data_IF_422487275074
#
_entry.id   IF_422487275074
#
_cell.length_a   1.000
_cell.length_b   1.000
_cell.length_c   1.000
_cell.angle_alpha   90.00
_cell.angle_beta   90.00
_cell.angle_gamma   90.00
#
_symmetry.space_group_name_H-M   'P 1'
#
loop_
_entity.id
_entity.type
_entity.pdbx_description
1 polymer ?
#
# COMPACT_ATOMS: atom_id res chain seq x y z
N UNK A 1 -20.63 -14.02 0.27
CA UNK A 1 -19.22 -14.44 -0.91
C UNK A 1 -18.17 -14.18 0.70
N UNK A 2 -18.06 -13.05 1.08
CA UNK A 2 -17.15 -13.13 1.53
C UNK A 2 -17.80 -13.03 3.50
N UNK A 3 -17.06 -14.34 4.16
CA UNK A 3 -18.26 -14.64 5.27
C UNK A 3 -17.46 -13.56 6.33
N UNK A 4 -16.11 -12.79 6.23
CA UNK A 4 -15.92 -11.60 7.25
C UNK A 4 -16.37 -10.32 6.95
N UNK A 5 -17.21 -10.17 6.06
CA UNK A 5 -17.92 -9.38 5.67
C UNK A 5 -16.96 -7.72 4.92
N UNK A 6 -16.55 -8.21 4.52
CA UNK A 6 -15.09 -6.87 3.80
C UNK A 6 -14.85 -7.05 2.66
N UNK A 7 -14.43 -5.46 2.54
CA UNK A 7 -14.55 -5.68 1.37
C UNK A 7 -12.68 -5.27 0.74
N UNK A 8 -11.98 -5.93 0.08
CA UNK A 8 -12.75 -5.90 -1.50
C UNK A 8 -13.18 -7.76 -1.66
N UNK A 9 -14.02 -7.58 -2.80
CA UNK A 9 -14.44 -9.16 -3.03
C UNK A 9 -14.46 -9.04 -4.28
N UNK A 10 -13.46 -10.09 -5.12
CA UNK A 10 -13.07 -10.06 -6.66
C UNK A 10 -14.26 -11.36 -7.34
N UNK A 11 -14.93 -11.47 -7.88
CA UNK A 11 -15.15 -12.91 -8.86
C UNK A 11 -14.93 -12.50 -10.07
N UNK A 12 -14.56 -13.45 -10.78
CA UNK A 12 -14.24 -13.75 -12.12
C UNK A 12 -14.93 -15.06 -12.47
N UNK A 13 -15.73 -14.42 -13.41
CA UNK A 13 -16.70 -15.73 -14.43
C UNK A 13 -15.50 -16.28 -15.41
N UNK A 14 -14.73 -15.95 -15.74
CA UNK A 14 -13.61 -17.08 -16.98
C UNK A 14 -13.00 -18.17 -16.06
N UNK A 15 -12.56 -18.25 -14.53
CA UNK A 15 -12.01 -18.75 -14.04
C UNK A 15 -12.99 -19.59 -12.77
N UNK A 16 -13.84 -18.96 -12.90
CA UNK A 16 -15.50 -19.52 -12.02
C UNK A 16 -14.43 -19.14 -10.01
N UNK A 17 -13.88 -17.92 -9.93
CA UNK A 17 -13.14 -17.69 -9.18
C UNK A 17 -14.05 -17.02 -8.05
N UNK A 18 -14.46 -17.08 -7.00
CA UNK A 18 -14.46 -15.95 -5.84
C UNK A 18 -13.38 -16.08 -4.83
N UNK A 19 -12.80 -14.57 -4.79
CA UNK A 19 -12.02 -14.62 -3.93
C UNK A 19 -11.45 -13.07 -3.13
N UNK A 20 -11.39 -13.17 -1.84
CA UNK A 20 -11.06 -12.31 -0.97
C UNK A 20 -10.20 -11.87 -0.70
N UNK A 21 -9.74 -10.53 0.46
CA UNK A 21 -8.07 -10.35 0.90
C UNK A 21 -7.51 -9.77 -0.33
N UNK A 22 -7.73 -8.62 0.25
CA UNK A 22 -7.33 -7.42 -1.83
C UNK A 22 -5.47 -8.06 -1.80
N UNK A 23 -4.58 -8.37 -1.12
CA UNK A 23 -3.26 -9.22 -1.26
C UNK A 23 -3.49 -10.13 -2.34
N UNK A 24 -4.09 -11.30 -1.88
CA UNK A 24 -5.09 -12.33 -2.45
C UNK A 24 -5.41 -12.21 -4.62
N UNK A 25 -6.22 -10.79 -3.99
CA UNK A 25 -6.69 -10.70 -4.88
C UNK A 25 -5.32 -10.06 -6.16
N UNK A 26 -4.80 -9.38 -5.55
CA UNK A 26 -3.77 -8.48 -6.91
C UNK A 26 -2.48 -9.65 -6.99
N UNK A 27 -1.90 -10.46 -6.49
CA UNK A 27 -1.42 -11.98 -6.50
C UNK A 27 -2.00 -12.95 -7.62
N UNK A 28 -3.32 -12.94 -7.73
CA UNK A 28 -4.42 -13.64 -8.52
C UNK A 28 -4.30 -12.76 -10.08
N UNK A 29 -4.77 -11.87 -9.82
CA UNK A 29 -4.88 -10.90 -11.08
C UNK A 29 -3.18 -10.68 -11.43
N UNK A 30 -2.04 -10.66 -10.96
CA UNK A 30 -1.09 -10.84 -11.66
C UNK A 30 -0.45 -11.83 -12.26
N UNK A 31 -0.68 -12.81 -11.80
CA UNK A 31 -0.20 -14.30 -12.13
C UNK A 31 -1.41 -14.42 -13.25
N UNK A 32 -2.08 -14.13 -13.49
CA UNK A 32 -3.52 -14.95 -14.42
C UNK A 32 -3.70 -13.63 -15.71
N UNK A 33 -3.28 -12.86 -15.06
CA UNK A 33 -3.45 -12.01 -16.29
C UNK A 33 -2.22 -10.44 -16.71
N UNK A 34 -1.41 -10.50 -15.39
CA UNK A 34 0.03 -9.88 -15.27
C UNK A 34 0.99 -10.84 -15.65
N UNK A 35 0.86 -11.36 -16.51
CA UNK A 35 2.61 -12.26 -17.13
C UNK A 35 3.39 -11.20 -17.94
N UNK A 36 4.80 -11.30 -17.92
CA UNK A 36 5.16 -10.21 -18.30
C UNK A 36 5.42 -8.75 -18.25
N UNK A 37 4.18 -8.38 -17.28
CA UNK A 37 4.24 -7.02 -16.78
C UNK A 37 3.72 -7.00 -15.49
N UNK A 38 3.33 -7.36 -14.43
CA UNK A 38 3.09 -7.49 -13.32
C UNK A 38 3.47 -9.08 -12.05
N UNK A 39 3.64 -9.86 -12.88
CA UNK A 39 4.03 -11.15 -12.51
C UNK A 39 5.80 -11.78 -12.82
N UNK A 40 6.48 -11.89 -11.63
CA UNK A 40 7.31 -12.52 -11.58
C UNK A 40 7.27 -13.83 -11.52
N UNK A 41 8.15 -14.13 -12.57
CA UNK A 41 8.26 -15.86 -12.58
C UNK A 41 8.94 -16.20 -11.55
N UNK A 42 10.56 -15.89 -11.53
CA UNK A 42 11.44 -16.57 -10.16
C UNK A 42 10.88 -16.13 -8.82
N UNK A 43 10.93 -17.67 -8.25
CA UNK A 43 10.19 -17.63 -7.10
C UNK A 43 10.99 -16.42 -5.82
N UNK A 44 12.38 -16.72 -6.30
CA UNK A 44 13.06 -15.85 -5.08
C UNK A 44 12.73 -14.39 -5.11
N UNK A 45 12.61 -14.08 -7.04
CA UNK A 45 12.52 -12.52 -6.99
C UNK A 45 11.25 -11.93 -6.68
N UNK A 46 10.25 -13.50 -7.05
CA UNK A 46 8.83 -12.71 -6.49
C UNK A 46 9.13 -12.77 -4.96
N UNK A 47 9.46 -13.46 -3.95
CA UNK A 47 9.42 -13.57 -2.79
C UNK A 47 9.61 -12.48 -1.87
N UNK A 48 11.32 -11.93 -2.44
CA UNK A 48 12.03 -10.08 -2.83
C UNK A 48 10.58 -9.22 -2.48
N UNK A 49 9.73 -9.31 -3.26
CA UNK A 49 8.45 -8.58 -3.88
C UNK A 49 7.30 -8.87 -2.97
N UNK A 50 6.96 -9.81 -2.67
CA UNK A 50 5.91 -10.28 -1.91
C UNK A 50 5.60 -10.11 -0.91
N UNK A 51 7.23 -9.73 0.28
CA UNK A 51 7.08 -9.52 1.35
C UNK A 51 6.62 -8.28 1.71
N UNK A 52 6.72 -7.32 0.51
CA UNK A 52 6.47 -5.87 1.04
C UNK A 52 4.92 -6.26 1.35
N UNK A 53 4.10 -6.62 0.41
CA UNK A 53 2.52 -7.03 0.66
C UNK A 53 2.15 -7.51 1.54
N UNK A 54 2.89 -8.40 2.32
CA UNK A 54 2.39 -8.92 3.32
C UNK A 54 2.99 -7.99 4.81
N UNK A 55 3.89 -7.38 4.88
CA UNK A 55 4.29 -6.17 5.69
C UNK A 55 3.28 -5.08 5.49
N UNK A 56 2.77 -4.91 4.21
CA UNK A 56 2.33 -3.73 4.37
C UNK A 56 1.02 -3.72 5.06
N UNK A 57 0.02 -4.84 4.84
CA UNK A 57 -1.55 -4.97 5.81
C UNK A 57 -0.64 -5.43 7.28
N UNK A 58 0.37 -6.23 7.27
CA UNK A 58 0.91 -6.43 9.15
C UNK A 58 1.44 -5.63 9.69
N UNK A 59 1.96 -4.52 9.40
CA UNK A 59 2.86 -3.91 10.03
C UNK A 59 2.20 -2.07 9.50
N UNK A 60 2.01 -1.43 8.45
CA UNK A 60 1.94 -0.61 7.88
C UNK A 60 0.86 -0.24 8.11
N UNK A 61 -0.17 -1.01 8.10
CA UNK A 61 -1.73 -0.61 7.60
C UNK A 61 -1.90 -0.96 9.31
N UNK A 62 -1.31 -1.28 10.13
CA UNK A 62 -1.80 -0.76 11.77
C UNK A 62 -1.76 0.48 12.42
N UNK A 63 -0.54 1.06 11.63
CA UNK A 63 0.24 2.47 12.20
C UNK A 63 -0.79 3.63 11.09
N UNK A 64 -1.14 3.25 9.97
CA UNK A 64 -1.87 4.03 9.19
C UNK A 64 -3.06 4.01 9.68
N UNK A 65 -3.27 2.99 10.25
CA UNK A 65 -5.14 2.95 10.50
C UNK A 65 -5.29 4.03 11.80
N UNK A 66 -4.72 4.00 12.59
CA UNK A 66 -4.80 4.95 13.85
C UNK A 66 -4.73 6.62 12.95
N UNK A 67 -4.13 6.85 12.28
CA UNK A 67 -4.10 8.26 11.45
C UNK A 67 -5.26 8.75 11.03
N UNK A 68 -5.64 7.70 10.05
CA UNK A 68 -7.12 7.81 9.05
C UNK A 68 -8.35 7.69 10.09
N UNK A 69 -8.26 6.63 10.97
CA UNK A 69 -9.54 6.61 11.72
C UNK A 69 -9.41 8.29 12.64
N UNK A 70 -8.40 8.69 13.59
CA UNK A 70 -8.20 9.83 14.02
C UNK A 70 -8.40 11.47 13.02
N UNK A 71 -7.90 11.45 12.03
CA UNK A 71 -8.06 12.92 11.44
C UNK A 71 -8.91 12.54 10.37
N UNK A 72 -9.35 11.70 9.98
CA UNK A 72 -10.51 11.39 8.96
C UNK A 72 -11.78 11.26 8.83
N UNK A 73 -11.79 9.59 9.55
CA UNK A 73 -12.90 9.23 10.25
C UNK A 73 -13.58 9.87 11.80
N UNK A 74 -12.96 10.67 12.25
CA UNK A 74 -13.01 11.02 13.69
C UNK A 74 -13.54 12.15 13.87
N UNK A 75 -14.67 13.15 13.89
CA UNK A 75 -14.77 15.04 14.52
C UNK A 75 -13.73 15.08 14.87
N UNK A 76 -13.43 16.13 15.04
CA UNK A 76 -12.17 16.96 16.18
C UNK A 76 -12.46 16.91 17.22
N UNK A 77 -13.50 16.93 17.88
CA UNK A 77 -13.95 16.80 19.42
C UNK A 77 -14.22 15.49 20.11
N UNK A 78 -13.61 14.43 19.39
CA UNK A 78 -14.46 13.41 19.41
C UNK A 78 -12.45 12.54 19.38
N UNK A 79 -11.14 13.09 18.87
CA UNK A 79 -10.37 12.70 18.77
C UNK A 79 -9.13 12.27 19.96
N UNK A 80 -8.62 10.97 20.03
CA UNK A 80 -7.62 11.03 20.76
C UNK A 80 -6.16 11.76 20.21
N UNK A 81 -5.90 12.46 20.31
CA UNK A 81 -4.61 13.38 20.17
C UNK A 81 -3.63 12.48 20.63
N UNK A 82 -3.30 11.52 21.55
CA UNK A 82 -2.21 10.87 22.02
C UNK A 82 -2.15 9.72 21.05
N UNK A 83 -3.07 8.99 20.97
CA UNK A 83 -3.46 7.73 20.17
C UNK A 83 -3.03 8.13 18.40
N UNK A 84 -3.66 9.58 18.07
CA UNK A 84 -2.63 10.23 16.91
C UNK A 84 -1.37 10.07 16.69
N UNK A 85 -0.95 10.27 18.01
CA UNK A 85 0.63 10.92 17.80
C UNK A 85 1.58 9.64 18.13
N UNK A 86 1.22 8.94 18.50
CA UNK A 86 1.58 8.03 18.31
C UNK A 86 1.84 6.84 17.39
N UNK A 87 1.00 6.78 16.54
CA UNK A 87 0.78 6.20 15.27
C UNK A 87 1.23 7.23 14.13
N UNK A 88 1.85 8.31 14.42
CA UNK A 88 2.39 9.54 13.39
C UNK A 88 4.06 9.03 13.73
N UNK A 89 4.53 8.81 14.94
CA UNK A 89 5.41 8.62 15.52
C UNK A 89 5.99 7.16 14.68
N UNK A 90 5.20 6.02 15.38
CA UNK A 90 5.48 4.99 14.16
C UNK A 90 5.46 4.86 12.91
N UNK A 91 4.61 5.32 12.25
CA UNK A 91 4.82 5.92 10.85
C UNK A 91 5.81 6.34 10.66
N UNK A 92 6.56 7.38 10.53
CA UNK A 92 7.45 8.12 10.06
C UNK A 92 8.85 7.28 10.29
N UNK A 93 8.65 6.13 11.43
CA UNK A 93 9.92 5.33 11.66
C UNK A 93 9.58 4.26 10.51
N UNK A 94 8.59 3.80 10.06
CA UNK A 94 8.69 2.88 8.97
C UNK A 94 8.92 3.70 7.74
N UNK A 95 8.98 5.19 7.42
CA UNK A 95 8.54 5.44 6.80
C UNK A 95 10.33 5.64 6.34
N UNK A 96 11.39 5.96 7.67
CA UNK A 96 12.93 5.32 7.63
C UNK A 96 12.96 4.01 7.07
N UNK A 97 12.30 3.09 7.41
CA UNK A 97 12.56 1.83 6.86
C UNK A 97 12.52 1.80 5.10
N UNK A 98 11.35 1.95 4.82
CA UNK A 98 10.86 2.03 3.44
C UNK A 98 11.80 3.07 2.66
N UNK A 99 12.39 3.60 3.27
CA UNK A 99 13.07 5.16 2.18
C UNK A 99 14.50 4.33 1.95
N UNK A 100 14.84 3.19 3.57
CA UNK A 100 16.63 2.92 3.55
C UNK A 100 16.43 1.78 2.21
N UNK A 101 15.35 0.71 2.50
CA UNK A 101 15.24 -0.15 1.00
C UNK A 101 14.77 0.26 0.13
N UNK A 102 14.19 1.50 -0.62
CA UNK A 102 14.22 1.93 -1.83
C UNK A 102 15.79 2.73 -1.91
N UNK A 103 16.66 3.01 -1.18
CA UNK A 103 17.70 3.09 -1.37
C UNK A 103 18.97 2.51 -2.25
N UNK A 104 18.28 1.04 -2.05
CA UNK A 104 18.64 0.00 -2.52
C UNK A 104 18.53 -0.97 -3.83
N UNK A 105 17.19 -0.07 -3.74
CA UNK A 105 15.87 -0.68 -5.23
C UNK A 105 15.17 0.41 -5.80
N UNK A 106 14.69 0.25 -6.94
CA UNK A 106 14.30 1.34 -7.68
C UNK A 106 12.67 1.10 -7.23
N UNK A 107 11.96 -0.04 -7.27
CA UNK A 107 10.86 -0.43 -6.16
C UNK A 107 11.00 -1.34 -5.46
N UNK A 108 9.79 -1.87 -4.48
CA UNK A 108 9.87 -2.40 -3.57
C UNK A 108 9.86 -4.01 -4.36
N UNK A 109 9.37 -4.20 -5.37
CA UNK A 109 9.00 -5.47 -6.74
C UNK A 109 10.42 -5.72 -7.12
N UNK A 110 11.25 -5.04 -7.20
CA UNK A 110 12.93 -4.87 -7.58
C UNK A 110 13.16 -4.02 -8.59
N UNK A 111 13.62 -4.39 -9.79
CA UNK A 111 13.85 -3.39 -10.88
C UNK A 111 12.61 -2.31 -11.52
N UNK A 112 11.69 -2.89 -11.08
CA UNK A 112 10.15 -2.72 -12.11
C UNK A 112 9.03 -2.64 -11.36
N UNK A 113 7.84 -1.53 -11.71
CA UNK A 113 7.09 -1.78 -11.04
C UNK A 113 6.26 -2.95 -10.27
N UNK A 114 5.60 -3.81 -9.58
CA UNK A 114 4.67 -4.77 -9.48
C UNK A 114 3.64 -4.92 -8.19
N UNK A 115 3.71 -5.79 -7.59
CA UNK A 115 2.51 -6.02 -7.02
C UNK A 115 3.16 -5.50 -5.27
N UNK A 116 4.33 -6.05 -4.80
CA UNK A 116 5.08 -4.68 -3.68
C UNK A 116 4.74 -3.69 -3.80
N UNK A 117 4.77 -2.73 -5.02
CA UNK A 117 4.39 -1.72 -4.73
C UNK A 117 2.72 -1.04 -4.78
N UNK A 118 2.12 -1.94 -5.53
CA UNK A 118 0.50 -1.59 -5.55
C UNK A 118 0.27 -1.91 -4.19
N UNK A 119 0.88 -2.48 -3.29
CA UNK A 119 0.20 -2.62 -1.97
C UNK A 119 0.77 -1.60 -0.96
N UNK A 120 2.02 -1.16 -1.24
CA UNK A 120 2.02 0.23 -0.40
C UNK A 120 1.37 1.15 -0.84
N UNK A 121 1.58 1.88 -2.00
CA UNK A 121 1.06 2.61 -2.20
C UNK A 121 -0.22 3.43 -1.71
N UNK A 122 -1.24 2.81 -1.66
CA UNK A 122 -2.74 3.05 -0.82
C UNK A 122 -2.82 4.13 0.30
N UNK A 123 -1.51 3.15 1.07
CA UNK A 123 -1.64 3.79 2.35
C UNK A 123 -0.77 5.06 2.32
N UNK A 124 0.49 4.93 1.97
CA UNK A 124 1.59 6.34 1.62
C UNK A 124 0.80 7.56 0.88
N UNK A 125 -0.10 7.22 -0.11
CA UNK A 125 -0.85 8.09 -0.63
C UNK A 125 -2.08 8.51 0.55
N UNK A 126 -2.78 8.23 1.45
CA UNK A 126 -3.19 8.71 2.58
C UNK A 126 -2.35 9.29 3.25
N UNK A 127 -1.29 8.58 3.84
CA UNK A 127 -0.53 9.46 4.89
C UNK A 127 -0.04 10.83 4.28
N UNK A 128 0.32 10.66 3.31
CA UNK A 128 1.12 12.10 2.58
C UNK A 128 -0.50 13.24 2.35
N UNK A 129 -1.32 12.94 2.08
CA UNK A 129 -2.72 13.82 2.11
C UNK A 129 -3.64 14.00 3.28
N UNK A 130 -3.37 13.89 4.58
CA UNK A 130 -4.02 14.10 5.60
C UNK A 130 -3.61 15.59 6.43
N UNK A 131 -2.61 15.99 5.95
CA UNK A 131 -2.98 17.34 6.00
C UNK A 131 -1.54 17.02 7.34
N UNK A 132 -0.76 16.23 7.55
CA UNK A 132 0.74 15.66 8.46
C UNK A 132 2.09 16.26 7.32
N UNK A 133 2.77 16.54 7.90
CA UNK A 133 4.04 17.03 7.35
C UNK A 133 5.51 15.52 8.33
N UNK A 134 5.85 15.29 7.06
CA UNK A 134 6.69 14.00 7.46
C UNK A 134 8.28 14.57 7.45
N UNK A 135 9.02 13.52 8.33
CA UNK A 135 10.38 13.59 8.27
C UNK A 135 10.51 13.64 7.22
N UNK A 136 11.40 14.37 5.93
CA UNK A 136 11.85 13.86 4.54
C UNK A 136 12.71 12.93 3.75
N UNK A 137 12.33 12.28 3.39
CA UNK A 137 12.20 10.99 2.91
C UNK A 137 12.96 10.88 1.11
N UNK A 138 14.40 10.55 1.01
CA UNK A 138 14.06 11.30 -0.58
C UNK A 138 14.09 10.46 -1.10
N UNK A 139 14.42 9.03 -1.12
CA UNK A 139 14.38 7.94 -1.91
C UNK A 139 12.45 7.21 -1.81
N UNK A 140 12.05 7.79 -0.67
CA UNK A 140 10.70 7.52 -0.80
C UNK A 140 9.57 8.49 -1.55
N UNK A 141 10.30 9.74 -1.25
CA UNK A 141 9.34 10.80 -2.56
C UNK A 141 10.01 10.56 -3.74
N UNK A 142 11.18 9.97 -4.19
CA UNK A 142 11.40 10.05 -5.65
C UNK A 142 10.50 8.54 -6.01
N UNK A 143 10.35 7.37 -5.21
CA UNK A 143 9.34 6.49 -5.63
C UNK A 143 7.53 7.10 -5.63
N UNK A 144 7.71 7.87 -4.71
CA UNK A 144 6.14 8.39 -4.81
C UNK A 144 5.90 9.23 -5.63
N UNK A 145 6.48 9.83 -6.46
CA UNK A 145 6.87 10.44 -7.72
C UNK A 145 6.27 9.72 -9.05
N UNK A 146 7.33 8.88 -8.88
CA UNK A 146 7.12 7.62 -10.01
C UNK A 146 5.59 7.39 -9.93
N UNK A 147 5.26 6.94 -9.03
CA UNK A 147 3.91 6.10 -8.93
C UNK A 147 2.93 7.45 -9.64
N UNK A 148 3.08 8.65 -9.28
CA UNK A 148 1.98 9.71 -9.73
C UNK A 148 2.30 10.16 -11.37
N UNK A 149 3.41 9.59 -11.79
CA UNK A 149 3.21 9.01 -13.31
C UNK A 149 2.20 8.19 -13.74
N UNK A 150 2.15 7.50 -13.12
CA UNK A 150 1.21 6.39 -13.35
C UNK A 150 0.18 6.55 -13.84
N UNK A 151 -0.92 6.53 -15.22
CA UNK A 151 -2.19 7.07 -15.54
C UNK A 151 -3.40 6.04 -14.20
N UNK A 152 -3.07 4.79 -14.15
CA UNK A 152 -3.89 3.48 -13.33
C UNK A 152 -4.05 4.55 -11.61
N UNK A 153 -2.90 4.90 -11.39
CA UNK A 153 -2.61 5.49 -9.77
C UNK A 153 -3.23 6.34 -9.45
N UNK A 154 -3.00 7.39 -10.52
CA UNK A 154 -3.83 8.96 -10.95
C UNK A 154 -5.02 8.71 -10.83
N UNK A 155 -5.73 7.80 -11.60
CA UNK A 155 -7.06 7.59 -11.62
C UNK A 155 -8.20 6.88 -10.11
N UNK A 156 -7.27 6.04 -9.98
CA UNK A 156 -7.53 5.24 -8.72
C UNK A 156 -7.32 5.50 -7.52
N UNK A 157 -5.60 5.94 -7.00
CA UNK A 157 -5.53 6.01 -5.68
C UNK A 157 -5.29 7.41 -5.52
N UNK A 158 -4.92 8.57 -6.45
CA UNK A 158 -5.30 9.97 -6.45
C UNK A 158 -6.50 10.53 -6.08
N UNK A 159 -7.64 10.17 -5.34
CA UNK A 159 -8.31 10.52 -5.16
C UNK A 159 -8.86 11.29 -3.97
N UNK A 160 -9.71 12.14 -3.67
CA UNK A 160 -9.43 12.74 -2.25
C UNK A 160 -9.76 11.59 -0.94
N UNK A 161 -8.70 11.71 0.11
CA UNK A 161 -8.98 11.14 1.48
C UNK A 161 -10.23 11.61 1.46
N UNK A 162 -10.91 11.02 2.23
CA UNK A 162 -12.18 11.64 3.16
C UNK A 162 -12.44 10.20 3.98
#
# INVERSE_FOLDING_TARGET
>A
MNPNGLVPLLRDDESDLILWESNAIVRYLAAQYGQKRLWIDSPARRAEAEKWMDWANQTLSNAHRGILMGLVRTPPEERDQAAIDASCKECDALFALLDAELAKVKWFSGDEFGVGDIAIAPFIYNLFNVGLTWTPRPNLQRWYQQLTERPAVRKVVMIPVS
#
